data_IF_388999496590
#
_entry.id   IF_388999496590
#
_cell.length_a   1.000
_cell.length_b   1.000
_cell.length_c   1.000
_cell.angle_alpha   90.00
_cell.angle_beta   90.00
_cell.angle_gamma   90.00
#
_symmetry.space_group_name_H-M   'P 1'
#
loop_
_entity.id
_entity.type
_entity.pdbx_description
1 polymer ?
#
# COMPACT_ATOMS: atom_id res chain seq x y z
N UNK A 1 9.88 23.38 -8.52
CA UNK A 1 10.01 24.18 -9.48
C UNK A 1 9.15 24.87 -10.41
N UNK A 2 8.53 25.95 -9.27
CA UNK A 2 6.91 26.61 -9.72
C UNK A 2 6.31 26.63 -11.13
N UNK A 3 7.10 27.34 -12.24
CA UNK A 3 6.69 27.12 -13.45
C UNK A 3 7.64 26.16 -14.30
N UNK A 4 6.69 25.25 -15.19
CA UNK A 4 7.19 23.78 -16.12
C UNK A 4 7.01 24.28 -17.23
N UNK A 5 6.68 25.15 -17.74
CA UNK A 5 6.65 25.60 -18.61
C UNK A 5 8.08 26.12 -19.93
N UNK A 6 8.21 25.92 -20.93
CA UNK A 6 9.38 25.68 -21.37
C UNK A 6 10.80 24.86 -20.98
N UNK A 7 10.17 24.22 -19.94
CA UNK A 7 11.67 23.16 -19.11
C UNK A 7 11.81 22.36 -19.67
N UNK A 8 13.03 21.83 -19.99
CA UNK A 8 13.38 20.28 -20.82
C UNK A 8 13.32 19.21 -20.15
N UNK A 9 12.44 18.38 -20.18
CA UNK A 9 12.24 17.25 -19.50
C UNK A 9 12.32 15.88 -20.17
N UNK A 10 13.49 14.83 -19.72
CA UNK A 10 13.92 13.69 -20.18
C UNK A 10 13.08 12.77 -19.67
N UNK A 11 12.54 12.25 -19.60
CA UNK A 11 11.95 11.08 -19.29
C UNK A 11 12.12 9.17 -20.05
N UNK A 12 12.85 8.96 -19.13
CA UNK A 12 13.18 6.92 -19.65
C UNK A 12 12.01 6.30 -19.62
N UNK A 13 11.94 5.40 -20.40
CA UNK A 13 10.88 4.71 -19.94
C UNK A 13 9.35 5.22 -20.98
N UNK A 14 9.30 6.08 -21.36
CA UNK A 14 8.35 7.02 -21.94
C UNK A 14 7.33 6.90 -22.90
N UNK A 15 7.62 5.34 -23.32
CA UNK A 15 6.37 4.57 -24.82
C UNK A 15 5.27 4.37 -23.66
N UNK A 16 5.39 3.91 -22.64
CA UNK A 16 4.22 3.27 -21.96
C UNK A 16 3.74 3.98 -20.27
N UNK A 17 3.05 3.06 -19.88
CA UNK A 17 2.63 3.05 -18.14
C UNK A 17 2.85 4.29 -18.03
N UNK A 18 3.45 4.44 -16.32
CA UNK A 18 4.34 5.34 -15.74
C UNK A 18 4.57 7.33 -16.45
N UNK A 19 5.69 6.32 -17.13
CA UNK A 19 6.80 7.06 -17.83
C UNK A 19 5.69 7.90 -19.21
N UNK A 20 4.77 7.25 -19.83
CA UNK A 20 4.17 8.08 -21.28
C UNK A 20 3.03 9.18 -20.13
N UNK A 21 2.94 8.33 -19.05
CA UNK A 21 1.31 9.34 -18.60
C UNK A 21 2.11 10.76 -17.67
N UNK A 22 3.13 10.76 -17.39
CA UNK A 22 4.29 11.70 -16.45
C UNK A 22 4.69 12.21 -17.50
N UNK A 23 4.95 12.08 -19.00
CA UNK A 23 5.17 13.00 -20.13
C UNK A 23 3.98 13.73 -20.30
N UNK A 24 2.81 12.97 -20.27
CA UNK A 24 1.13 13.81 -20.95
C UNK A 24 1.50 14.65 -19.84
N UNK A 25 1.25 15.12 -18.66
CA UNK A 25 1.41 15.80 -17.59
C UNK A 25 2.12 17.06 -17.75
N UNK A 26 3.84 17.01 -18.41
CA UNK A 26 4.56 17.74 -18.57
C UNK A 26 4.75 18.32 -19.80
N UNK A 27 3.75 18.04 -21.07
CA UNK A 27 3.53 18.37 -22.28
C UNK A 27 2.11 19.42 -22.32
N UNK A 28 1.46 18.72 -21.31
CA UNK A 28 0.02 19.79 -21.02
C UNK A 28 0.66 21.22 -20.82
N UNK A 29 1.84 21.48 -19.27
CA UNK A 29 1.60 21.62 -19.01
C UNK A 29 3.25 22.95 -19.39
N UNK A 30 3.21 22.50 -20.72
CA UNK A 30 4.03 23.48 -21.89
C UNK A 30 5.14 23.11 -22.04
N UNK A 31 6.21 22.41 -20.97
CA UNK A 31 7.42 21.37 -21.29
C UNK A 31 7.74 20.64 -22.39
N UNK A 32 9.27 21.25 -22.81
CA UNK A 32 9.76 20.23 -24.12
C UNK A 32 10.21 18.89 -23.58
N UNK A 33 9.70 17.85 -24.55
CA UNK A 33 10.18 16.62 -23.67
C UNK A 33 11.16 15.87 -24.98
N UNK A 34 12.16 15.16 -23.79
CA UNK A 34 12.94 14.54 -24.66
C UNK A 34 12.38 13.33 -24.20
N UNK A 35 11.84 11.83 -25.05
CA UNK A 35 11.11 10.85 -24.67
C UNK A 35 11.78 9.53 -24.86
N UNK A 36 12.67 8.19 -24.06
CA UNK A 36 13.32 7.65 -24.69
C UNK A 36 12.57 5.88 -24.00
N UNK A 37 12.88 5.24 -24.99
CA UNK A 37 12.35 3.81 -24.80
C UNK A 37 13.42 3.33 -25.72
N UNK A 38 13.17 1.63 -25.23
CA UNK A 38 14.12 0.32 -26.25
C UNK A 38 13.29 0.45 -27.70
N UNK A 39 11.44 0.32 -27.14
CA UNK A 39 10.45 0.29 -28.40
C UNK A 39 10.25 1.77 -29.20
N UNK A 40 10.79 1.49 -29.97
CA UNK A 40 11.01 1.97 -31.09
C UNK A 40 9.42 2.87 -31.42
N UNK A 41 8.61 1.70 -31.96
CA UNK A 41 7.27 1.53 -32.18
C UNK A 41 6.60 2.22 -31.11
N UNK A 42 6.26 1.58 -30.14
CA UNK A 42 5.51 2.39 -28.80
C UNK A 42 6.16 4.11 -28.75
N UNK A 43 7.43 4.08 -28.95
CA UNK A 43 7.77 5.34 -28.72
C UNK A 43 6.92 6.66 -30.06
N UNK A 44 7.25 6.08 -30.90
CA UNK A 44 6.84 6.93 -32.28
C UNK A 44 5.11 7.10 -31.85
N UNK A 45 4.32 6.60 -30.71
CA UNK A 45 3.33 6.35 -30.78
C UNK A 45 2.76 7.08 -29.71
N UNK A 46 3.79 7.43 -28.50
CA UNK A 46 3.63 7.96 -27.49
C UNK A 46 4.07 9.59 -28.28
N UNK A 47 4.80 9.78 -28.82
CA UNK A 47 5.14 10.86 -29.67
C UNK A 47 3.99 11.72 -30.82
N UNK A 48 3.12 10.94 -31.18
CA UNK A 48 1.79 11.15 -32.09
C UNK A 48 0.82 11.45 -30.99
N UNK A 49 0.80 11.17 -29.45
CA UNK A 49 -0.26 10.82 -28.48
C UNK A 49 0.04 12.67 -28.09
N UNK A 50 1.26 12.88 -27.74
CA UNK A 50 1.67 13.90 -27.41
C UNK A 50 1.87 15.35 -27.89
N UNK A 51 1.96 14.74 -29.64
CA UNK A 51 2.01 16.30 -30.22
C UNK A 51 1.14 17.24 -30.18
N UNK A 52 -0.01 16.60 -29.74
CA UNK A 52 -1.52 17.95 -29.63
C UNK A 52 -1.26 18.76 -28.54
N UNK A 53 -0.41 18.72 -27.93
CA UNK A 53 -0.27 19.85 -27.08
C UNK A 53 0.83 20.59 -27.46
N UNK A 54 1.13 20.64 -28.97
CA UNK A 54 1.90 21.81 -29.31
C UNK A 54 3.13 22.14 -29.03
N UNK A 55 3.80 21.30 -27.68
CA UNK A 55 5.11 20.95 -27.61
C UNK A 55 6.29 20.75 -28.23
N UNK A 56 8.02 21.05 -28.30
CA UNK A 56 9.19 20.32 -28.61
C UNK A 56 9.24 18.98 -27.79
N UNK A 57 9.15 18.10 -28.93
CA UNK A 57 9.25 16.55 -28.28
C UNK A 57 10.59 16.27 -28.98
N UNK A 58 11.27 15.45 -28.54
CA UNK A 58 12.51 14.85 -29.52
C UNK A 58 12.51 13.33 -28.65
N UNK A 59 12.41 12.54 -30.02
CA UNK A 59 12.16 10.59 -29.49
C UNK A 59 13.70 10.31 -29.54
N UNK A 60 14.16 9.53 -28.93
CA UNK A 60 15.13 8.80 -29.04
C UNK A 60 15.53 7.35 -28.77
N UNK A 61 15.93 6.56 -29.32
CA UNK A 61 15.83 5.02 -28.80
C UNK A 61 16.83 4.75 -28.19
N UNK A 62 16.87 4.22 -26.86
CA UNK A 62 17.84 4.10 -25.91
C UNK A 62 18.11 2.90 -25.09
N UNK A 63 18.82 2.09 -25.23
CA UNK A 63 19.04 0.99 -24.50
C UNK A 63 19.91 1.88 -22.63
N UNK A 64 18.85 1.66 -21.88
CA UNK A 64 19.58 2.75 -20.88
C UNK A 64 20.44 2.15 -20.49
N UNK A 65 21.02 0.61 -20.65
CA UNK A 65 22.11 0.67 -19.64
C UNK A 65 23.32 0.24 -20.56
N UNK A 66 23.22 0.76 -21.73
CA UNK A 66 24.35 1.23 -22.83
C UNK A 66 24.62 3.07 -22.68
N UNK A 67 26.00 2.96 -22.05
CA UNK A 67 26.26 4.80 -21.86
C UNK A 67 26.53 5.26 -22.63
N UNK A 68 26.58 4.72 -23.72
CA UNK A 68 27.30 5.31 -25.10
C UNK A 68 26.04 5.70 -25.66
N UNK A 69 25.28 5.30 -25.82
CA UNK A 69 23.73 5.16 -25.89
C UNK A 69 23.22 6.59 -25.09
N UNK A 70 23.37 6.57 -24.29
CA UNK A 70 23.07 7.76 -23.09
C UNK A 70 24.00 8.73 -23.15
N UNK A 71 25.66 9.11 -23.51
CA UNK A 71 25.85 9.83 -23.90
C UNK A 71 25.78 10.57 -25.15
N UNK A 72 25.48 9.40 -26.34
CA UNK A 72 24.98 10.37 -27.26
C UNK A 72 23.41 10.65 -27.32
N UNK A 73 22.66 10.51 -26.65
CA UNK A 73 21.18 11.15 -26.27
C UNK A 73 21.79 12.82 -25.34
N UNK A 74 22.65 12.61 -24.65
CA UNK A 74 23.15 13.86 -23.91
C UNK A 74 23.39 15.17 -24.92
N UNK A 75 24.45 14.81 -26.13
CA UNK A 75 24.70 15.22 -27.35
C UNK A 75 23.37 15.72 -28.07
N UNK A 76 22.28 15.01 -28.33
CA UNK A 76 21.02 15.56 -29.06
C UNK A 76 20.52 16.80 -28.13
N UNK A 77 20.72 16.40 -26.91
CA UNK A 77 19.42 17.27 -25.98
C UNK A 77 20.12 18.66 -26.20
N UNK A 78 21.72 18.26 -26.23
CA UNK A 78 22.40 20.09 -25.95
C UNK A 78 22.28 20.29 -27.51
N UNK A 79 22.16 19.51 -28.50
CA UNK A 79 22.43 20.31 -29.65
C UNK A 79 20.46 20.97 -29.79
N UNK A 80 20.02 20.16 -29.30
CA UNK A 80 18.40 20.84 -29.71
C UNK A 80 17.74 21.68 -28.53
N UNK A 81 18.31 21.91 -27.36
CA UNK A 81 17.56 22.25 -26.43
C UNK A 81 18.51 23.05 -25.28
N UNK A 82 19.97 22.62 -25.59
CA UNK A 82 20.90 23.42 -24.92
C UNK A 82 21.14 23.26 -23.49
N UNK A 83 19.99 22.83 -23.11
CA UNK A 83 20.19 22.40 -21.71
C UNK A 83 19.43 21.30 -21.44
N UNK A 84 19.47 20.34 -19.55
CA UNK A 84 18.41 19.65 -19.53
C UNK A 84 17.84 20.61 -18.40
N UNK A 85 16.35 20.45 -17.91
CA UNK A 85 16.17 21.16 -16.51
C UNK A 85 15.79 20.18 -15.24
N UNK A 86 14.65 18.90 -16.13
CA UNK A 86 14.74 17.83 -15.09
C UNK A 86 15.03 16.64 -16.05
N UNK A 87 15.52 15.35 -15.36
CA UNK A 87 15.96 14.32 -15.39
C UNK A 87 14.79 13.64 -14.83
N UNK A 88 14.03 12.26 -15.13
CA UNK A 88 12.96 11.47 -14.76
C UNK A 88 13.31 10.31 -15.31
N UNK A 89 14.04 9.47 -14.29
CA UNK A 89 14.89 8.32 -14.38
C UNK A 89 13.54 7.02 -13.67
N UNK A 90 12.64 6.92 -15.34
CA UNK A 90 11.38 6.27 -15.03
C UNK A 90 11.43 4.30 -15.26
N UNK A 91 12.48 4.36 -16.23
CA UNK A 91 12.82 2.91 -17.48
C UNK A 91 13.29 2.05 -15.43
N UNK A 92 12.78 0.81 -15.79
CA UNK A 92 13.01 -0.40 -14.79
C UNK A 92 11.98 -1.47 -15.38
N UNK A 93 12.11 -2.77 -14.60
CA UNK A 93 12.05 -3.93 -15.02
C UNK A 93 11.39 -4.75 -13.66
N UNK A 94 10.65 -5.77 -13.51
CA UNK A 94 10.09 -6.11 -12.07
C UNK A 94 11.05 -8.12 -12.83
N UNK A 95 11.36 -8.66 -11.57
CA UNK A 95 11.18 -10.15 -11.56
C UNK A 95 10.99 -10.81 -10.16
N UNK A 96 10.09 -12.16 -10.13
CA UNK A 96 9.88 -12.79 -9.02
C UNK A 96 10.47 -14.21 -9.16
N UNK A 97 11.23 -13.80 -7.93
CA UNK A 97 11.76 -15.66 -7.22
C UNK A 97 12.31 -15.28 -6.01
N UNK A 98 12.06 -16.32 -5.19
CA UNK A 98 13.11 -16.25 -4.16
C UNK A 98 14.52 -16.19 -4.25
N UNK A 99 15.58 -15.48 -3.48
CA UNK A 99 16.42 -14.43 -3.53
C UNK A 99 17.63 -16.00 -4.04
N UNK A 100 17.58 -17.34 -3.48
CA UNK A 100 18.28 -17.81 -3.76
C UNK A 100 17.69 -18.76 -5.26
N UNK A 101 16.45 -18.72 -5.58
CA UNK A 101 16.39 -19.23 -6.86
C UNK A 101 16.25 -18.24 -7.98
N UNK A 102 16.39 -16.75 -8.08
CA UNK A 102 16.94 -15.83 -8.48
C UNK A 102 18.04 -16.31 -9.46
N UNK A 103 18.20 -16.73 -11.15
CA UNK A 103 19.64 -16.87 -11.69
C UNK A 103 20.37 -15.32 -11.90
N UNK A 104 21.29 -15.33 -12.04
CA UNK A 104 22.66 -14.56 -11.70
C UNK A 104 22.37 -13.46 -12.95
N UNK A 105 22.11 -14.45 -13.93
CA UNK A 105 21.60 -13.53 -14.78
C UNK A 105 20.68 -12.62 -14.83
N UNK A 106 19.25 -12.77 -14.27
CA UNK A 106 18.54 -12.06 -14.09
C UNK A 106 18.61 -10.94 -12.71
N UNK A 107 19.71 -11.23 -11.94
CA UNK A 107 20.34 -10.44 -11.18
C UNK A 107 20.96 -8.95 -11.53
N UNK A 108 21.97 -9.52 -12.63
CA UNK A 108 22.60 -8.55 -13.55
C UNK A 108 21.71 -7.82 -14.42
N UNK A 109 20.66 -8.18 -14.96
CA UNK A 109 19.60 -7.78 -16.07
C UNK A 109 18.91 -6.88 -15.06
N UNK A 110 18.44 -7.15 -13.38
CA UNK A 110 18.20 -5.80 -12.68
C UNK A 110 19.00 -5.21 -12.62
N UNK A 111 19.89 -5.31 -12.06
CA UNK A 111 21.07 -4.22 -11.73
C UNK A 111 21.83 -3.06 -12.67
N UNK A 112 21.48 -3.77 -13.94
CA UNK A 112 21.91 -2.83 -15.00
C UNK A 112 20.27 -2.33 -15.31
N UNK A 113 19.34 -2.48 -15.49
CA UNK A 113 18.33 -1.64 -15.78
C UNK A 113 17.84 -0.95 -14.39
N UNK A 114 17.41 -1.10 -13.40
CA UNK A 114 17.36 -0.67 -12.29
C UNK A 114 17.39 0.27 -11.80
N UNK A 115 19.46 0.52 -11.57
CA UNK A 115 20.21 0.59 -11.13
C UNK A 115 21.18 1.06 -11.97
N UNK A 116 22.10 0.39 -12.65
CA UNK A 116 23.29 1.05 -13.12
C UNK A 116 22.79 2.18 -14.69
N UNK A 117 21.48 2.00 -14.97
CA UNK A 117 20.99 2.65 -16.01
C UNK A 117 20.89 3.91 -15.34
N UNK A 118 19.94 4.61 -13.98
CA UNK A 118 19.84 5.79 -13.39
C UNK A 118 20.79 6.18 -13.44
N UNK A 119 22.05 5.43 -12.71
CA UNK A 119 23.29 6.28 -12.41
C UNK A 119 24.09 6.51 -13.68
N UNK A 120 23.98 6.14 -15.08
CA UNK A 120 24.93 6.74 -16.08
C UNK A 120 23.78 7.74 -16.85
N UNK A 121 22.71 7.95 -16.71
CA UNK A 121 21.78 8.90 -16.62
C UNK A 121 22.40 10.31 -15.76
N UNK A 122 22.29 9.76 -14.28
CA UNK A 122 22.91 11.26 -13.34
C UNK A 122 24.36 11.37 -13.65
N UNK A 123 25.14 10.16 -14.18
CA UNK A 123 26.65 11.01 -14.75
C UNK A 123 26.95 11.82 -15.49
N UNK A 124 25.75 11.27 -16.51
CA UNK A 124 26.01 11.92 -17.86
C UNK A 124 25.33 13.27 -17.90
N UNK A 125 24.30 13.46 -16.92
CA UNK A 125 23.24 14.95 -17.05
C UNK A 125 23.76 16.04 -16.00
N UNK A 126 24.12 15.13 -14.70
CA UNK A 126 23.97 16.15 -13.85
C UNK A 126 25.55 17.42 -13.70
N UNK A 127 26.73 16.83 -14.94
CA UNK A 127 27.30 18.27 -15.21
C UNK A 127 26.62 19.68 -15.72
N UNK A 128 25.79 19.18 -16.49
CA UNK A 128 25.08 19.92 -17.50
C UNK A 128 23.75 21.00 -16.32
N UNK A 129 23.31 20.08 -15.29
CA UNK A 129 22.86 20.53 -14.52
C UNK A 129 23.55 21.30 -13.37
N UNK A 130 24.52 21.56 -13.02
CA UNK A 130 25.97 21.81 -12.09
C UNK A 130 26.35 22.83 -12.91
N UNK A 131 26.75 22.88 -14.09
CA UNK A 131 26.94 24.11 -15.01
C UNK A 131 25.97 25.82 -14.80
N UNK A 132 24.54 24.94 -14.72
CA UNK A 132 23.66 26.25 -14.51
C UNK A 132 23.00 26.36 -13.57
N UNK A 133 23.77 25.52 -12.36
CA UNK A 133 23.25 25.44 -10.82
C UNK A 133 22.11 25.62 -10.71
N UNK A 134 21.10 24.70 -11.10
CA UNK A 134 19.64 24.25 -11.67
C UNK A 134 19.25 23.02 -12.43
N UNK A 135 18.35 22.53 -11.35
CA UNK A 135 17.92 21.09 -11.63
C UNK A 135 17.29 20.49 -11.07
N UNK A 136 16.67 19.56 -11.84
CA UNK A 136 15.34 18.35 -10.97
C UNK A 136 16.17 17.33 -11.19
N UNK A 137 16.46 16.02 -10.60
CA UNK A 137 16.53 15.11 -10.41
C UNK A 137 15.61 14.23 -10.40
N UNK A 138 14.52 12.99 -10.51
CA UNK A 138 13.63 12.45 -10.16
C UNK A 138 14.17 10.59 -10.23
N UNK A 139 14.17 9.81 -9.51
CA UNK A 139 14.52 8.15 -9.45
C UNK A 139 13.11 7.77 -8.88
N UNK A 140 12.41 7.04 -9.77
CA UNK A 140 11.39 6.13 -10.00
C UNK A 140 11.93 5.00 -8.68
N UNK A 141 11.20 4.43 -7.60
CA UNK A 141 11.42 3.47 -6.78
C UNK A 141 10.50 2.29 -6.53
N UNK A 142 10.19 1.79 -5.82
CA UNK A 142 9.06 1.32 -5.66
C UNK A 142 9.09 1.09 -4.18
N UNK A 143 7.60 0.99 -3.73
CA UNK A 143 7.03 0.72 -2.12
C UNK A 143 7.75 -0.55 -1.60
N UNK A 144 8.03 -1.59 -2.38
CA UNK A 144 8.92 -2.99 -2.12
C UNK A 144 10.05 -2.85 -1.54
N UNK A 145 11.08 -1.22 -2.02
CA UNK A 145 11.94 -0.93 -1.12
C UNK A 145 11.22 -1.03 0.16
N UNK A 146 9.99 -0.39 0.95
CA UNK A 146 9.72 -0.63 2.18
C UNK A 146 8.89 -1.72 2.95
N UNK A 147 8.17 -2.58 1.77
CA UNK A 147 7.54 -3.68 2.56
C UNK A 147 8.04 -4.64 1.56
N UNK A 148 8.71 -5.85 2.51
CA UNK A 148 9.55 -6.98 1.72
C UNK A 148 8.06 -8.38 1.18
N UNK A 149 7.72 -8.35 0.17
CA UNK A 149 7.01 -9.16 -0.44
C UNK A 149 8.03 -10.26 -0.11
N UNK A 150 7.16 -11.36 -0.18
CA UNK A 150 8.01 -13.09 -0.48
C UNK A 150 8.05 -12.82 -1.75
N UNK A 151 9.33 -13.42 -2.24
CA UNK A 151 9.83 -13.84 -3.96
C UNK A 151 10.27 -12.30 -4.87
N UNK A 152 10.09 -11.08 -3.86
CA UNK A 152 10.23 -9.95 -5.09
C UNK A 152 11.99 -9.36 -4.30
N UNK A 153 12.96 -10.34 -3.28
CA UNK A 153 13.68 -9.62 -3.16
C UNK A 153 15.03 -9.20 -3.75
N UNK A 154 15.46 -9.90 -4.83
CA UNK A 154 15.80 -9.38 -6.08
C UNK A 154 15.46 -8.07 -6.61
N UNK A 155 14.35 -7.99 -7.07
CA UNK A 155 13.97 -6.39 -7.69
C UNK A 155 13.82 -5.43 -6.30
N UNK A 156 13.43 -5.86 -5.44
CA UNK A 156 13.45 -4.85 -3.91
C UNK A 156 14.99 -4.41 -3.55
N UNK A 157 15.86 -5.33 -3.63
CA UNK A 157 16.98 -4.71 -3.54
C UNK A 157 17.45 -4.07 -4.47
N UNK A 158 17.40 -3.88 -5.42
CA UNK A 158 17.97 -2.56 -6.46
C UNK A 158 16.70 -1.21 -6.45
N UNK A 159 15.54 -1.38 -5.82
CA UNK A 159 14.59 -0.01 -5.23
C UNK A 159 15.25 0.38 -4.19
N UNK A 160 15.97 -0.29 -3.11
CA UNK A 160 16.58 -0.18 -2.09
C UNK A 160 17.74 0.81 -2.46
N UNK A 161 18.46 0.19 -3.46
CA UNK A 161 19.85 0.82 -3.70
C UNK A 161 19.82 2.47 -4.21
N UNK A 162 18.58 2.52 -5.20
CA UNK A 162 18.24 3.68 -5.93
C UNK A 162 17.68 4.79 -4.72
N UNK A 163 16.97 4.67 -3.99
CA UNK A 163 16.63 5.13 -2.82
C UNK A 163 17.84 5.83 -1.90
N UNK A 164 18.82 4.99 -1.38
CA UNK A 164 19.45 5.11 -0.83
C UNK A 164 20.69 5.87 -1.69
N UNK A 165 20.75 5.70 -2.86
CA UNK A 165 21.55 6.60 -3.95
C UNK A 165 21.11 8.14 -3.79
N UNK A 166 19.39 8.17 -4.17
CA UNK A 166 18.80 9.71 -4.30
C UNK A 166 19.24 10.41 -2.88
N UNK A 167 18.89 9.35 -1.81
CA UNK A 167 19.07 10.40 -0.57
C UNK A 167 20.38 10.87 -0.31
N UNK A 168 21.52 10.10 -0.75
CA UNK A 168 22.80 10.54 -0.94
C UNK A 168 22.92 11.99 -1.38
N UNK A 169 22.53 11.66 -2.98
CA UNK A 169 22.60 12.92 -3.79
C UNK A 169 21.68 14.03 -3.52
N UNK A 170 21.32 13.98 -2.96
CA UNK A 170 20.24 14.90 -2.51
C UNK A 170 20.89 15.96 -1.54
N UNK A 171 21.69 15.31 -1.04
CA UNK A 171 23.16 16.00 -0.06
C UNK A 171 24.16 16.68 -1.00
N UNK A 172 24.59 15.84 -1.63
CA UNK A 172 25.81 15.93 -2.47
C UNK A 172 25.47 17.33 -3.26
N UNK A 173 24.54 17.34 -4.26
CA UNK A 173 24.41 18.36 -5.13
C UNK A 173 23.48 19.69 -4.51
N UNK A 174 22.79 19.26 -3.24
CA UNK A 174 21.84 20.70 -2.60
C UNK A 174 23.29 22.11 -3.08
N UNK A 175 24.43 22.05 -2.43
CA UNK A 175 25.39 23.30 -3.00
C UNK A 175 25.15 24.05 -4.20
N UNK A 176 24.65 23.04 -5.54
CA UNK A 176 24.17 23.20 -6.80
C UNK A 176 22.92 23.94 -7.06
N UNK A 177 22.64 23.57 -5.59
CA UNK A 177 20.78 24.11 -6.29
C UNK A 177 20.30 23.39 -7.23
N UNK A 178 20.50 21.83 -6.75
CA UNK A 178 19.66 20.60 -7.39
C UNK A 178 18.99 20.31 -6.89
N UNK A 179 17.80 19.72 -7.14
CA UNK A 179 16.86 19.05 -6.71
C UNK A 179 16.78 17.77 -6.61
N UNK A 180 16.36 16.56 -6.14
CA UNK A 180 16.66 15.40 -6.08
C UNK A 180 15.42 14.69 -5.17
N UNK A 181 14.47 14.14 -6.30
CA UNK A 181 13.07 13.50 -5.58
C UNK A 181 13.19 12.03 -5.93
N UNK A 182 12.41 11.39 -4.74
CA UNK A 182 12.68 10.00 -4.65
C UNK A 182 11.03 9.38 -4.74
N UNK A 183 10.58 8.79 -5.89
CA UNK A 183 9.16 8.45 -6.06
C UNK A 183 9.14 6.93 -5.43
N UNK A 184 8.30 6.73 -4.55
CA UNK A 184 8.46 5.51 -4.26
C UNK A 184 6.28 4.82 -4.37
N UNK A 185 6.46 4.22 -5.81
CA UNK A 185 4.74 3.64 -6.39
C UNK A 185 5.30 2.67 -5.48
N UNK A 186 3.76 2.05 -4.87
CA UNK A 186 3.47 0.93 -4.20
C UNK A 186 3.27 -0.43 -5.62
N UNK A 187 1.67 -0.31 -5.82
CA UNK A 187 1.69 -1.22 -7.14
C UNK A 187 0.95 -0.25 -8.28
N UNK A 188 1.05 -0.43 -9.47
CA UNK A 188 1.08 0.13 -10.28
C UNK A 188 0.38 -0.42 -11.83
N UNK A 189 -1.19 -0.31 -12.34
CA UNK A 189 -1.13 -1.34 -13.35
C UNK A 189 -0.93 -0.85 -15.08
N UNK A 190 0.56 -1.64 -14.69
CA UNK A 190 0.96 -1.00 -16.34
C UNK A 190 1.90 -2.00 -17.45
N UNK A 191 0.90 -3.47 -16.80
CA UNK A 191 1.78 -4.52 -17.58
C UNK A 191 2.79 -5.29 -16.71
N UNK A 192 3.71 -4.44 -16.37
CA UNK A 192 4.68 -4.26 -15.10
C UNK A 192 5.02 -5.76 -14.63
N UNK A 193 3.56 -6.57 -14.24
CA UNK A 193 3.42 -7.65 -13.53
C UNK A 193 3.06 -9.06 -14.39
N UNK A 194 2.84 -8.70 -15.97
CA UNK A 194 2.23 -9.52 -16.55
C UNK A 194 3.30 -11.13 -16.93
N UNK A 195 4.62 -10.92 -16.74
CA UNK A 195 5.15 -11.77 -16.67
C UNK A 195 5.40 -12.57 -14.68
N UNK A 196 4.64 -12.06 -14.22
CA UNK A 196 4.94 -12.31 -12.47
C UNK A 196 4.09 -13.93 -12.51
N UNK A 197 5.17 -14.58 -11.81
CA UNK A 197 4.38 -16.10 -11.77
C UNK A 197 3.79 -16.00 -9.86
N UNK A 198 2.87 -16.37 -9.49
CA UNK A 198 2.34 -16.94 -8.10
C UNK A 198 2.46 -18.27 -7.86
N UNK A 199 3.28 -18.61 -7.06
CA UNK A 199 3.85 -19.91 -6.44
C UNK A 199 3.40 -20.37 -5.25
N UNK A 200 2.80 -19.10 -4.03
CA UNK A 200 2.17 -19.55 -3.36
C UNK A 200 1.07 -18.96 -3.03
N UNK A 201 0.60 -19.24 -2.23
CA UNK A 201 -0.80 -18.36 -1.83
C UNK A 201 -0.66 -16.94 -0.76
N UNK A 202 0.34 -16.68 -0.64
CA UNK A 202 0.68 -15.38 0.02
C UNK A 202 0.90 -14.37 -1.50
N UNK A 203 1.74 -15.18 -2.44
CA UNK A 203 1.85 -14.63 -3.51
C UNK A 203 -0.02 -14.37 -4.79
N UNK A 204 -0.16 -15.42 -4.11
CA UNK A 204 -1.92 -15.40 -4.96
C UNK A 204 -2.79 -14.40 -4.02
N UNK A 205 -3.19 -13.91 -2.30
CA UNK A 205 -3.31 -13.44 -2.29
C UNK A 205 -2.90 -11.79 -2.51
N UNK A 206 -1.70 -11.70 -2.61
CA UNK A 206 -0.87 -10.73 -2.77
C UNK A 206 -1.57 -9.78 -4.50
N UNK A 207 -1.31 -10.91 -5.28
CA UNK A 207 -1.95 -10.47 -6.60
C UNK A 207 -2.87 -10.43 -7.01
N UNK A 208 -4.24 -11.22 -5.82
CA UNK A 208 -5.38 -10.88 -5.82
C UNK A 208 -5.85 -8.91 -5.22
N UNK A 209 -5.36 -9.05 -4.34
CA UNK A 209 -5.49 -7.84 -3.26
C UNK A 209 -4.95 -6.72 -4.44
N UNK A 210 -4.07 -7.20 -5.73
CA UNK A 210 -3.28 -6.03 -6.00
C UNK A 210 -4.58 -4.89 -6.30
N UNK A 211 -5.64 -5.26 -7.15
CA UNK A 211 -7.02 -4.25 -7.81
C UNK A 211 -7.25 -3.07 -6.24
N UNK A 212 -7.27 -3.35 -5.38
CA UNK A 212 -7.72 -2.67 -4.46
C UNK A 212 -6.53 -2.06 -3.92
N UNK A 213 -5.31 -2.22 -3.62
CA UNK A 213 -4.04 -0.95 -3.62
C UNK A 213 -3.17 -0.24 -4.75
N UNK A 214 -3.49 -1.03 -6.04
CA UNK A 214 -3.23 -0.92 -7.24
C UNK A 214 -3.48 0.44 -7.14
N UNK A 215 -2.72 1.51 -7.73
CA UNK A 215 -2.69 2.76 -8.04
C UNK A 215 -2.63 2.98 -9.63
N UNK A 216 -3.58 3.98 -10.55
CA UNK A 216 -3.59 3.99 -11.85
C UNK A 216 -2.14 4.81 -12.20
N UNK A 217 -1.75 4.53 -13.53
CA UNK A 217 -0.35 4.93 -13.90
C UNK A 217 -0.87 6.68 -14.00
N UNK A 218 -1.96 6.99 -14.73
CA UNK A 218 -2.07 8.46 -14.33
C UNK A 218 -1.88 9.17 -12.99
N UNK A 219 -2.12 8.62 -11.88
CA UNK A 219 -2.68 9.02 -10.51
C UNK A 219 -0.46 8.98 -10.42
N UNK A 220 0.01 7.83 -10.18
CA UNK A 220 1.31 8.12 -10.56
C UNK A 220 2.41 8.99 -10.76
N UNK A 221 1.82 9.35 -12.14
CA UNK A 221 2.50 9.98 -13.41
C UNK A 221 2.21 11.53 -12.55
N UNK A 222 0.69 12.08 -11.94
CA UNK A 222 0.59 13.13 -11.70
C UNK A 222 1.28 13.34 -10.16
N UNK A 223 1.58 12.67 -9.28
CA UNK A 223 1.86 12.84 -8.13
C UNK A 223 3.50 13.00 -8.29
N UNK A 224 4.44 12.42 -9.25
CA UNK A 224 5.73 12.95 -10.08
C UNK A 224 5.84 14.12 -10.79
N UNK A 225 4.46 14.52 -11.56
CA UNK A 225 4.78 15.70 -11.60
C UNK A 225 4.72 16.95 -10.64
N UNK A 226 3.51 16.72 -9.86
CA UNK A 226 3.03 17.52 -8.43
C UNK A 226 4.86 17.86 -7.97
N UNK A 227 5.33 16.73 -7.70
CA UNK A 227 6.54 16.56 -6.66
C UNK A 227 7.76 17.31 -7.14
N UNK A 228 8.04 17.64 -9.06
CA UNK A 228 8.65 17.90 -9.05
C UNK A 228 8.39 19.82 -9.25
N UNK A 229 7.46 20.10 -9.42
CA UNK A 229 7.05 21.35 -9.58
C UNK A 229 6.86 21.97 -7.84
N UNK A 230 6.47 21.28 -6.83
CA UNK A 230 6.99 21.20 -5.45
C UNK A 230 8.09 21.20 -4.64
N UNK A 231 9.05 20.79 -5.48
CA UNK A 231 10.10 20.44 -5.18
C UNK A 231 10.45 19.90 -4.49
N UNK A 232 9.93 18.03 -3.79
CA UNK A 232 9.69 17.22 -2.83
C UNK A 232 11.29 16.44 -3.02
N UNK A 233 11.49 16.07 -1.70
CA UNK A 233 12.81 14.68 -1.81
C UNK A 233 12.51 13.63 -1.79
N UNK A 234 11.42 13.16 -1.46
CA UNK A 234 10.58 12.14 -1.14
C UNK A 234 8.92 12.07 -1.29
N UNK A 235 8.29 11.14 -2.42
CA UNK A 235 7.28 11.16 -2.49
C UNK A 235 6.70 9.48 -1.82
N UNK A 236 6.07 9.62 -1.43
CA UNK A 236 5.28 8.02 -1.35
C UNK A 236 3.52 8.37 -1.38
N UNK A 237 3.83 7.53 -2.68
CA UNK A 237 2.72 7.01 -3.73
C UNK A 237 1.47 6.62 -2.72
N UNK A 238 1.28 5.84 -1.79
CA UNK A 238 0.69 4.86 -1.41
C UNK A 238 0.96 4.88 0.86
N UNK A 239 -0.51 5.30 1.16
CA UNK A 239 -0.47 5.50 2.86
C UNK A 239 0.44 4.27 3.24
N UNK A 240 0.53 3.49 2.53
CA UNK A 240 0.93 2.19 2.92
C UNK A 240 2.80 1.79 3.11
N UNK A 241 3.07 2.76 2.19
CA UNK A 241 5.09 2.78 2.27
C UNK A 241 5.49 3.75 3.62
N UNK A 242 4.25 4.86 3.64
CA UNK A 242 4.41 5.47 5.09
C UNK A 242 4.48 4.48 6.51
N UNK A 243 3.49 3.73 6.05
CA UNK A 243 3.65 2.86 7.27
C UNK A 243 4.61 1.45 7.52
N UNK A 244 4.72 1.15 6.29
CA UNK A 244 6.05 0.27 6.18
C UNK A 244 7.52 0.78 6.70
N UNK A 245 7.13 2.16 6.12
CA UNK A 245 8.65 2.77 6.46
C UNK A 245 8.43 2.80 7.79
N UNK A 246 7.48 3.46 8.39
CA UNK A 246 8.15 3.76 10.23
C UNK A 246 7.66 2.81 10.47
N UNK A 247 7.21 1.85 10.19
CA UNK A 247 6.66 0.29 11.55
C UNK A 247 8.40 -0.50 11.72
N UNK A 248 9.17 0.15 10.65
CA UNK A 248 10.53 -0.97 10.91
C UNK A 248 11.56 -0.12 11.63
N UNK A 249 11.21 1.16 12.51
CA UNK A 249 11.91 1.52 13.40
C UNK A 249 11.70 1.01 14.69
N UNK A 250 10.33 0.51 14.54
CA UNK A 250 9.64 -0.37 15.84
C UNK A 250 10.29 -1.35 16.37
N UNK A 251 10.95 -1.58 16.50
CA UNK A 251 11.59 -3.40 16.81
C UNK A 251 10.11 -5.06 17.29
N UNK A 252 9.47 -4.11 18.25
CA UNK A 252 7.96 -5.27 18.57
C UNK A 252 7.85 -5.33 17.01
N UNK A 253 6.93 -4.41 16.91
CA UNK A 253 6.43 -4.88 15.74
C UNK A 253 6.87 -5.01 14.24
N UNK A 254 8.56 -4.52 13.90
CA UNK A 254 8.66 -5.51 12.79
C UNK A 254 8.69 -7.01 12.81
N UNK A 255 8.90 -7.52 14.72
CA UNK A 255 9.36 -8.81 15.14
C UNK A 255 7.72 -9.69 15.05
N UNK A 256 6.66 -8.81 15.41
CA UNK A 256 5.66 -9.62 14.80
C UNK A 256 5.45 -9.66 13.38
N UNK A 257 5.66 -8.96 12.68
CA UNK A 257 5.32 -8.76 11.24
C UNK A 257 6.00 -10.01 10.64
N UNK A 258 7.56 -10.08 10.98
CA UNK A 258 8.86 -11.41 10.75
C UNK A 258 7.97 -12.52 10.69
N UNK A 259 7.37 -12.34 11.85
CA UNK A 259 6.64 -14.01 12.69
C UNK A 259 5.45 -14.09 11.86
N UNK A 260 4.84 -13.12 11.13
CA UNK A 260 3.41 -13.40 10.55
C UNK A 260 3.73 -13.87 9.15
N UNK A 261 4.62 -12.92 8.65
CA UNK A 261 5.02 -13.27 7.34
C UNK A 261 6.04 -14.70 7.38
N UNK A 262 6.54 -15.44 8.05
CA UNK A 262 7.37 -16.47 8.79
C UNK A 262 6.30 -17.94 8.45
N UNK A 263 5.22 -17.88 9.40
CA UNK A 263 3.94 -18.38 9.32
C UNK A 263 3.08 -18.44 7.93
N UNK A 264 3.31 -17.42 7.07
CA UNK A 264 3.07 -17.62 6.23
C UNK A 264 3.33 -18.59 4.95
N UNK A 265 4.85 -18.43 4.73
CA UNK A 265 5.56 -18.63 4.31
C UNK A 265 5.96 -20.36 3.94
N UNK A 266 6.64 -20.63 5.12
CA UNK A 266 6.88 -22.08 5.89
C UNK A 266 5.39 -23.21 5.56
N UNK A 267 5.92 -23.71 4.02
CA UNK A 267 5.08 -25.18 4.18
C UNK A 267 4.96 -26.67 4.99
N UNK A 268 6.02 -26.21 5.38
CA UNK A 268 6.38 -27.64 6.53
C UNK A 268 5.50 -27.00 7.93
N UNK A 269 5.22 -25.86 8.72
CA UNK A 269 4.35 -25.16 9.45
C UNK A 269 3.03 -25.21 9.14
N UNK A 270 2.68 -24.76 7.69
CA UNK A 270 1.40 -25.21 7.26
C UNK A 270 0.92 -26.84 7.53
N UNK A 271 1.33 -27.81 7.16
CA UNK A 271 0.99 -28.80 7.29
C UNK A 271 1.13 -29.56 8.51
N UNK A 272 1.76 -28.81 9.56
CA UNK A 272 2.01 -29.17 10.67
C UNK A 272 0.73 -28.57 11.96
N UNK A 273 0.62 -27.50 10.78
CA UNK A 273 -1.03 -26.97 11.71
C UNK A 273 -1.85 -27.24 10.99
N UNK A 274 -2.06 -27.99 10.51
CA UNK A 274 -3.27 -28.49 9.65
C UNK A 274 -3.76 -27.87 8.79
N UNK A 275 -3.45 -26.31 7.92
CA UNK A 275 -3.67 -25.54 7.24
C UNK A 275 -3.63 -25.82 5.88
N UNK A 276 -3.16 -27.55 5.43
CA UNK A 276 -2.80 -27.61 4.22
C UNK A 276 -4.19 -28.10 3.46
N UNK A 277 -5.05 -28.29 3.87
CA UNK A 277 -6.26 -28.71 3.14
C UNK A 277 -7.47 -27.18 3.23
N UNK A 278 -7.25 -25.59 3.89
CA UNK A 278 -7.66 -24.67 3.95
C UNK A 278 -6.90 -24.19 3.22
N UNK A 279 -5.80 -24.16 3.13
CA UNK A 279 -4.96 -23.83 1.98
C UNK A 279 -5.18 -23.93 0.40
N UNK A 280 -5.52 -25.20 0.34
CA UNK A 280 -6.13 -25.84 -0.89
C UNK A 280 -7.28 -25.50 -1.73
N UNK A 281 -7.99 -25.62 -0.58
CA UNK A 281 -9.21 -24.57 -0.47
C UNK A 281 -9.65 -23.23 -0.31
N UNK A 282 -8.82 -22.15 -0.70
CA UNK A 282 -8.38 -20.98 -0.57
C UNK A 282 -7.98 -20.53 -2.18
N UNK A 283 -6.82 -21.87 -2.62
CA UNK A 283 -6.30 -21.65 -3.66
C UNK A 283 -7.43 -22.15 -4.80
N UNK A 284 -8.27 -22.81 -4.51
CA UNK A 284 -8.86 -23.28 -5.85
C UNK A 284 -10.09 -22.08 -5.81
N UNK A 285 -10.42 -21.48 -4.60
CA UNK A 285 -11.50 -20.48 -4.58
C UNK A 285 -11.04 -19.59 -5.14
N UNK A 286 -9.55 -19.17 -4.70
CA UNK A 286 -8.54 -18.09 -5.40
C UNK A 286 -8.55 -17.93 -7.38
N UNK A 287 -8.32 -19.43 -7.55
CA UNK A 287 -8.46 -19.58 -9.63
C UNK A 287 -9.71 -19.30 -9.82
N UNK A 288 -11.14 -19.75 -9.23
CA UNK A 288 -12.10 -19.04 -9.73
C UNK A 288 -12.35 -17.58 -9.76
N UNK A 289 -11.73 -17.28 -8.60
CA UNK A 289 -11.96 -15.58 -8.81
C UNK A 289 -10.45 -15.12 -9.59
N UNK A 290 -9.56 -15.20 -9.83
CA UNK A 290 -9.06 -14.80 -10.64
C UNK A 290 -8.91 -14.88 -12.76
N UNK A 291 -10.17 -16.59 -12.73
CA UNK A 291 -10.65 -16.58 -13.77
C UNK A 291 -12.02 -15.28 -14.25
N UNK A 292 -12.54 -14.87 -12.83
CA UNK A 292 -13.75 -14.20 -12.96
C UNK A 292 -12.84 -12.50 -12.77
N UNK A 293 -12.18 -12.30 -12.29
CA UNK A 293 -11.05 -11.37 -12.27
C UNK A 293 -10.45 -10.24 -13.71
N UNK A 294 -10.82 -11.06 -14.21
CA UNK A 294 -10.36 -10.52 -15.89
C UNK A 294 -11.49 -10.38 -16.39
N UNK A 295 -12.60 -10.07 -16.06
CA UNK A 295 -14.19 -9.39 -15.60
C UNK A 295 -14.32 -8.11 -15.31
N UNK A 296 -13.52 -7.74 -13.94
CA UNK A 296 -14.08 -6.59 -13.03
C UNK A 296 -13.83 -7.18 -11.43
N UNK A 297 -13.46 -6.58 -10.52
CA UNK A 297 -13.40 -6.75 -9.33
C UNK A 297 -14.68 -6.88 -9.06
N UNK A 298 -14.82 -8.18 -8.34
CA UNK A 298 -15.81 -8.80 -7.82
C UNK A 298 -16.45 -7.91 -6.59
N UNK A 299 -18.12 -8.31 -6.85
CA UNK A 299 -19.03 -6.97 -5.43
C UNK A 299 -18.77 -8.27 -4.32
N UNK A 300 -17.84 -8.97 -4.04
CA UNK A 300 -17.86 -9.66 -2.77
C UNK A 300 -17.73 -9.51 -1.05
N UNK A 301 -17.99 -10.01 -0.47
CA UNK A 301 -17.82 -9.37 1.11
C UNK A 301 -17.32 -10.01 1.69
N UNK A 302 -17.02 -10.14 3.18
CA UNK A 302 -17.24 -11.36 3.98
C UNK A 302 -17.55 -11.10 5.30
N UNK A 303 -16.91 -12.20 6.12
CA UNK A 303 -17.53 -12.40 7.54
C UNK A 303 -16.23 -13.20 8.38
N UNK A 304 -16.08 -12.56 9.39
CA UNK A 304 -15.20 -13.20 10.33
C UNK A 304 -16.24 -12.94 11.69
N UNK A 305 -15.39 -14.07 12.75
CA UNK A 305 -15.95 -14.58 13.73
C UNK A 305 -14.94 -13.94 15.09
N UNK A 306 -15.34 -12.88 15.59
CA UNK A 306 -14.35 -12.48 16.77
C UNK A 306 -15.06 -12.59 18.22
N UNK A 307 -13.71 -12.86 19.37
CA UNK A 307 -14.66 -12.86 20.25
C UNK A 307 -14.17 -11.87 21.42
N UNK A 308 -14.60 -11.30 22.59
CA UNK A 308 -13.93 -10.43 23.32
C UNK A 308 -14.37 -10.69 24.19
N UNK A 309 -13.56 -10.93 25.54
CA UNK A 309 -13.73 -11.39 26.72
C UNK A 309 -12.96 -10.66 28.22
N UNK A 310 -13.51 -10.46 29.22
CA UNK A 310 -13.05 -9.96 29.84
C UNK A 310 -14.32 -9.48 31.75
N UNK A 311 -13.80 -8.41 32.09
CA UNK A 311 -14.43 -7.87 33.34
C UNK A 311 -15.61 -6.67 33.03
N UNK A 312 -16.21 -6.86 33.64
CA UNK A 312 -16.89 -5.53 34.34
C UNK A 312 -17.54 -5.22 35.62
N UNK A 313 -17.67 -3.97 35.80
CA UNK A 313 -18.51 -3.74 37.02
C UNK A 313 -19.94 -2.56 36.87
N UNK A 314 -20.79 -2.85 37.87
CA UNK A 314 -21.64 -1.90 38.03
C UNK A 314 -21.27 -0.38 38.26
N UNK A 315 -21.95 0.53 37.88
CA UNK A 315 -22.07 1.29 38.66
C UNK A 315 -23.09 1.48 39.74
N UNK A 316 -22.51 2.27 41.04
CA UNK A 316 -23.59 1.92 42.05
C UNK A 316 -24.93 2.50 42.19
N UNK A 317 -25.43 1.42 42.88
CA UNK A 317 -26.84 1.50 42.76
C UNK A 317 -27.48 0.52 41.81
N UNK A 318 -26.51 -0.21 40.85
CA UNK A 318 -26.73 -0.63 40.06
C UNK A 318 -26.35 -2.47 39.74
N UNK A 319 -26.84 -3.42 40.27
CA UNK A 319 -26.25 -4.40 39.90
C UNK A 319 -25.65 -5.00 41.43
N UNK A 320 -24.93 -6.37 41.18
CA UNK A 320 -24.31 -6.51 42.60
C UNK A 320 -22.78 -6.10 42.17
N UNK A 321 -22.53 -5.88 43.55
CA UNK A 321 -21.16 -5.41 43.40
C UNK A 321 -19.61 -5.94 43.17
N UNK A 322 -19.01 -5.25 42.82
CA UNK A 322 -17.41 -6.02 42.59
C UNK A 322 -17.35 -6.09 40.82
N UNK A 323 -16.17 -7.19 40.34
CA UNK A 323 -16.08 -7.13 39.28
C UNK A 323 -16.76 -8.68 38.81
N UNK A 324 -17.37 -8.56 37.56
CA UNK A 324 -18.07 -9.80 36.83
C UNK A 324 -17.37 -9.97 35.62
N UNK A 325 -18.08 -11.05 35.07
CA UNK A 325 -17.70 -11.77 33.49
C UNK A 325 -18.02 -10.61 32.45
N UNK A 326 -17.73 -10.08 31.46
CA UNK A 326 -17.87 -10.21 30.46
C UNK A 326 -17.59 -10.78 29.12
N UNK A 327 -18.18 -11.11 28.15
CA UNK A 327 -18.35 -11.35 27.21
C UNK A 327 -18.82 -11.21 26.17
N UNK A 328 -18.76 -11.46 24.92
CA UNK A 328 -19.16 -10.82 23.65
C UNK A 328 -18.78 -11.64 22.29
N UNK A 329 -19.23 -12.37 21.72
CA UNK A 329 -18.99 -13.00 20.52
C UNK A 329 -20.00 -12.15 19.70
N UNK A 330 -18.99 -11.86 18.38
CA UNK A 330 -19.34 -11.13 16.95
C UNK A 330 -19.03 -11.41 15.70
N UNK A 331 -20.20 -11.87 15.25
CA UNK A 331 -19.66 -11.88 13.26
C UNK A 331 -20.12 -10.92 12.91
N UNK A 332 -19.11 -10.27 12.65
CA UNK A 332 -19.14 -8.65 11.28
C UNK A 332 -17.91 -8.74 9.96
N UNK A 333 -18.16 -8.06 9.25
CA UNK A 333 -17.60 -7.37 8.04
C UNK A 333 -18.80 -7.09 6.81
N UNK A 334 -18.20 -6.59 5.75
CA UNK A 334 -18.69 -5.70 4.75
C UNK A 334 -19.71 -6.74 3.66
N UNK A 335 -20.65 -6.49 3.47
CA UNK A 335 -21.31 -7.14 2.44
C UNK A 335 -21.13 -7.09 0.89
N UNK A 336 -20.39 -5.82 0.94
CA UNK A 336 -19.22 -5.25 -0.56
C UNK A 336 -18.26 -4.57 -0.23
N UNK A 337 -17.10 -5.04 -0.72
CA UNK A 337 -15.75 -4.60 -0.29
C UNK A 337 -15.05 -3.25 -0.93
N UNK A 338 -15.96 -3.19 -1.62
CA UNK A 338 -15.65 -1.97 -2.63
C UNK A 338 -16.57 -0.59 -2.00
N UNK A 339 -17.61 -0.89 -1.55
CA UNK A 339 -18.43 -0.12 -0.48
C UNK A 339 -18.27 0.32 0.79
N UNK A 340 -16.81 -0.67 1.30
CA UNK A 340 -16.59 -0.80 2.72
C UNK A 340 -15.66 0.32 2.84
N UNK A 341 -14.59 -0.23 1.45
CA UNK A 341 -13.03 0.84 1.92
C UNK A 341 -13.31 2.04 0.86
N UNK A 342 -14.46 2.72 0.37
CA UNK A 342 -14.77 3.81 -0.27
C UNK A 342 -14.55 5.34 0.49
N UNK A 343 -13.85 6.37 1.13
CA UNK A 343 -13.58 7.26 1.80
C UNK A 343 -14.30 8.14 1.51
N UNK A 344 -15.16 8.42 0.19
CA UNK A 344 -15.95 9.09 -0.36
C UNK A 344 -17.96 9.10 0.26
N UNK A 345 -17.56 7.83 0.98
CA UNK A 345 -18.97 7.73 1.36
C UNK A 345 -19.36 7.39 2.69
N UNK A 346 -20.62 8.06 3.26
CA UNK A 346 -21.20 7.61 4.23
C UNK A 346 -21.16 6.26 5.74
N UNK A 347 -20.70 5.43 4.37
CA UNK A 347 -20.46 4.08 5.24
C UNK A 347 -19.21 3.51 5.28
N UNK A 348 -17.92 4.66 5.46
CA UNK A 348 -16.79 4.35 5.27
C UNK A 348 -16.51 3.16 6.44
N UNK A 349 -16.03 2.15 6.04
CA UNK A 349 -15.38 1.12 7.31
C UNK A 349 -16.13 0.71 8.27
N UNK A 350 -17.45 1.07 7.96
CA UNK A 350 -18.71 0.87 8.55
C UNK A 350 -19.13 -1.28 8.65
N UNK A 351 -19.39 -2.21 9.25
CA UNK A 351 -19.70 -3.04 8.91
C UNK A 351 -20.74 -3.20 9.97
N UNK A 352 -21.64 -4.05 9.89
CA UNK A 352 -23.02 -4.90 10.22
C UNK A 352 -22.34 -5.59 11.44
N UNK A 353 -22.64 -5.94 12.97
CA UNK A 353 -22.32 -6.76 13.48
C UNK A 353 -23.42 -7.44 14.15
N UNK A 354 -23.68 -8.96 14.19
CA UNK A 354 -24.76 -9.89 14.91
C UNK A 354 -23.73 -11.04 15.41
N UNK A 355 -24.44 -11.42 16.82
CA UNK A 355 -23.46 -12.34 17.67
C UNK A 355 -24.49 -12.06 19.05
N UNK A 356 -23.54 -12.16 20.31
CA UNK A 356 -23.99 -12.09 21.81
C UNK A 356 -23.07 -12.19 22.51
N UNK A 357 -23.67 -11.70 23.45
CA UNK A 357 -23.34 -10.96 24.97
C UNK A 357 -23.41 -11.46 26.07
N UNK A 358 -22.82 -11.92 27.31
CA UNK A 358 -22.97 -12.12 28.52
C UNK A 358 -22.01 -11.19 29.51
N UNK A 359 -23.53 -11.22 30.50
CA UNK A 359 -22.74 -9.54 31.06
C UNK A 359 -23.08 -10.43 32.87
N UNK A 360 -22.75 -10.92 33.06
CA UNK A 360 -22.62 -11.45 34.68
C UNK A 360 -22.99 -10.52 35.91
N UNK A 361 -24.15 -10.88 36.21
CA UNK A 361 -25.37 -10.35 37.10
C UNK A 361 -26.47 -9.78 36.43
N UNK A 362 -26.38 -10.21 34.61
CA UNK A 362 -27.50 -9.22 33.92
C UNK A 362 -27.99 -10.42 33.09
N UNK A 363 -26.53 -10.71 32.13
CA UNK A 363 -27.82 -11.85 30.91
C UNK A 363 -26.57 -12.86 30.51
N UNK A 364 -27.24 -13.82 30.03
CA UNK A 364 -26.36 -14.52 29.39
C UNK A 364 -26.38 -15.51 28.10
N UNK A 365 -25.41 -15.23 27.06
CA UNK A 365 -25.43 -15.65 25.39
C UNK A 365 -26.72 -14.65 24.60
N UNK A 366 -26.45 -13.44 25.30
CA UNK A 366 -27.91 -12.62 24.72
C UNK A 366 -27.86 -12.09 23.72
N UNK A 367 -29.09 -12.64 22.37
CA UNK A 367 -28.55 -12.48 21.19
C UNK A 367 -28.55 -10.64 20.68
N UNK A 368 -27.60 -9.94 20.47
CA UNK A 368 -27.63 -8.73 19.84
C UNK A 368 -27.12 -8.28 18.60
N UNK A 369 -27.28 -7.40 17.75
CA UNK A 369 -27.43 -6.82 16.80
C UNK A 369 -26.95 -5.22 16.76
N UNK A 370 -25.92 -4.71 15.92
CA UNK A 370 -25.31 -3.50 15.76
C UNK A 370 -24.34 -3.49 14.59
N UNK A 371 -22.97 -2.70 14.92
CA UNK A 371 -22.43 -2.11 14.16
C UNK A 371 -20.79 -2.27 14.91
N UNK A 372 -19.77 -2.35 13.63
CA UNK A 372 -18.17 -2.21 14.28
C UNK A 372 -17.92 -0.82 13.13
N UNK A 373 -17.80 -0.07 13.85
CA UNK A 373 -16.67 1.05 13.25
C UNK A 373 -15.52 0.84 13.15
N UNK A 374 -14.26 1.22 12.42
CA UNK A 374 -13.30 0.97 12.19
C UNK A 374 -12.58 2.17 12.05
N UNK A 375 -12.52 3.48 12.93
CA UNK A 375 -12.50 4.76 12.66
C UNK A 375 -11.13 5.27 13.22
N UNK A 376 -10.06 4.27 12.54
CA UNK A 376 -9.01 4.27 12.15
C UNK A 376 -8.28 5.59 11.99
N UNK A 377 -8.67 6.42 11.00
CA UNK A 377 -8.27 7.51 9.62
C UNK A 377 -8.96 8.69 10.15
N UNK A 378 -9.92 8.90 11.03
CA UNK A 378 -10.44 10.06 11.86
C UNK A 378 -10.14 10.37 13.61
N UNK A 379 -10.38 9.07 14.47
CA UNK A 379 -10.35 9.02 15.60
C UNK A 379 -9.28 7.93 16.14
N UNK A 380 -8.37 7.55 15.76
CA UNK A 380 -7.40 6.52 16.18
C UNK A 380 -8.30 5.72 16.84
N UNK A 381 -9.58 5.12 16.78
CA UNK A 381 -10.88 4.43 17.19
C UNK A 381 -11.27 3.09 16.17
N UNK A 382 -11.46 2.17 16.82
CA UNK A 382 -12.34 0.84 16.69
C UNK A 382 -13.16 1.02 17.81
N UNK A 383 -15.02 0.72 16.83
CA UNK A 383 -16.24 0.91 17.50
C UNK A 383 -17.17 0.19 17.55
N UNK A 384 -17.44 -0.41 18.69
CA UNK A 384 -18.51 -1.92 18.97
C UNK A 384 -19.60 -0.89 19.27
N UNK A 385 -20.82 -1.01 18.16
CA UNK A 385 -22.03 -0.58 19.19
C UNK A 385 -23.44 -1.84 18.70
N UNK A 386 -24.14 -2.12 19.84
CA UNK A 386 -24.73 -3.03 19.86
C UNK A 386 -26.31 -2.92 20.74
N UNK A 387 -27.34 -3.27 20.62
CA UNK A 387 -28.45 -3.22 21.15
C UNK A 387 -29.18 -4.64 22.08
N UNK A 388 -29.42 -4.57 22.77
CA UNK A 388 -30.16 -5.86 23.50
C UNK A 388 -30.57 -5.54 24.65
N UNK A 389 -31.72 -6.23 25.20
CA UNK A 389 -32.67 -6.42 25.98
C UNK A 389 -33.50 -7.57 26.68
N UNK A 390 -32.92 -7.08 28.31
CA UNK A 390 -33.02 -8.49 29.40
C UNK A 390 -34.34 -7.82 30.24
N UNK A 391 -35.29 -8.91 30.27
CA UNK A 391 -36.44 -8.37 30.98
C UNK A 391 -36.83 -7.61 30.68
N UNK A 392 -37.04 -7.01 29.29
CA UNK A 392 -37.61 -6.21 28.18
C UNK A 392 -37.15 -4.93 28.41
N UNK A 393 -35.94 -4.86 29.08
CA UNK A 393 -35.39 -3.33 29.16
C UNK A 393 -34.47 -3.23 28.25
N UNK A 394 -34.66 -2.21 27.54
CA UNK A 394 -33.83 -1.66 25.94
C UNK A 394 -31.92 -1.65 26.85
N UNK A 395 -31.25 -2.13 26.40
CA UNK A 395 -29.84 -1.38 26.66
C UNK A 395 -29.14 -1.60 25.20
N UNK A 396 -27.61 -0.18 25.56
CA UNK A 396 -26.87 -0.38 24.27
C UNK A 396 -25.24 -0.90 24.98
N UNK A 397 -24.68 -1.45 24.20
CA UNK A 397 -23.15 -1.22 24.68
C UNK A 397 -22.21 -0.54 23.64
N UNK A 398 -21.61 0.34 24.48
CA UNK A 398 -20.48 0.85 23.59
C UNK A 398 -19.57 0.76 23.63
N UNK A 399 -18.64 0.15 23.05
CA UNK A 399 -17.25 -0.24 23.08
C UNK A 399 -15.99 0.67 22.42
N UNK A 400 -15.14 0.95 22.86
CA UNK A 400 -13.68 1.55 22.03
C UNK A 400 -12.74 0.62 22.23
N UNK A 401 -11.75 0.19 21.63
CA UNK A 401 -10.42 0.01 21.13
C UNK A 401 -9.84 1.27 21.41
N UNK A 402 -9.43 2.06 22.09
CA UNK A 402 -8.79 3.79 22.35
C UNK A 402 -7.21 3.75 21.60
N UNK A 403 -6.87 5.12 21.04
CA UNK A 403 -5.48 5.35 21.13
C UNK A 403 -4.74 4.67 20.35
N UNK A 404 -5.23 4.17 19.02
CA UNK A 404 -5.05 3.15 18.38
C UNK A 404 -3.60 4.21 17.55
N UNK A 405 -2.48 3.16 17.79
CA UNK A 405 -1.09 3.91 16.92
C UNK A 405 -0.39 2.84 16.75
N UNK A 406 0.26 3.40 15.13
CA UNK A 406 1.15 2.21 14.99
C UNK A 406 2.41 1.01 16.04
N UNK A 407 2.79 2.14 17.41
CA UNK A 407 3.59 1.76 17.94
C UNK A 407 3.06 0.80 19.52
N UNK A 408 1.74 0.86 19.43
CA UNK A 408 0.71 0.27 20.59
C UNK A 408 -0.15 -0.70 20.13
N UNK A 409 -0.03 -0.83 18.65
CA UNK A 409 -1.25 -2.06 18.02
C UNK A 409 -1.50 -3.41 19.12
N UNK A 410 -0.52 -3.78 19.29
CA UNK A 410 -0.49 -5.36 20.16
C UNK A 410 -1.42 -5.19 21.66
N UNK A 411 -1.07 -3.80 22.25
CA UNK A 411 -2.38 -3.60 23.40
C UNK A 411 -3.78 -2.78 23.10
N UNK A 412 -3.44 -1.59 21.81
CA UNK A 412 -4.52 -1.18 21.93
C UNK A 412 -5.46 -1.73 20.61
N UNK A 413 -5.06 -2.86 20.00
CA UNK A 413 -6.21 -3.15 19.20
C UNK A 413 -6.63 -4.68 19.69
N UNK A 414 -6.44 -4.96 21.10
CA UNK A 414 -6.32 -6.16 22.04
C UNK A 414 -7.30 -5.66 22.98
N UNK A 415 -7.26 -4.35 23.30
CA UNK A 415 -7.98 -3.89 24.88
C UNK A 415 -9.19 -3.00 24.18
N UNK A 416 -10.48 -3.39 24.65
CA UNK A 416 -12.14 -2.65 24.70
C UNK A 416 -12.31 -2.07 25.97
N UNK A 417 -12.49 -0.68 25.86
CA UNK A 417 -12.82 -0.22 26.88
C UNK A 417 -14.86 0.36 26.25
N UNK A 418 -15.55 -0.69 27.80
CA UNK A 418 -16.63 -0.69 27.45
C UNK A 418 -17.88 0.51 28.54
N UNK A 419 -19.15 0.83 28.13
CA UNK A 419 -20.45 0.94 28.78
C UNK A 419 -21.63 0.02 27.99
N UNK A 420 -22.64 -0.07 29.07
CA UNK A 420 -23.88 -0.38 29.12
C UNK A 420 -24.65 0.91 29.56
N UNK A 421 -25.85 1.37 28.67
CA UNK A 421 -26.28 2.23 29.07
C UNK A 421 -27.80 1.67 29.21
N UNK A 422 -28.90 2.17 29.99
CA UNK A 422 -30.53 1.65 29.88
C UNK A 422 -30.91 2.64 28.58
N UNK A 423 -31.33 2.83 28.13
CA UNK A 423 -31.74 3.22 26.72
C UNK A 423 -33.07 4.11 27.40
N UNK A 424 -34.06 3.42 28.07
CA UNK A 424 -34.65 3.88 28.71
C UNK A 424 -34.49 5.64 30.00
N UNK A 425 -34.11 5.00 30.69
CA UNK A 425 -33.21 6.10 31.49
C UNK A 425 -32.37 6.95 30.74
N UNK A 426 -31.96 6.64 29.75
CA UNK A 426 -30.44 7.17 29.82
C UNK A 426 -28.82 6.97 30.66
N UNK A 427 -28.78 6.33 31.83
CA UNK A 427 -28.14 6.09 32.53
C UNK A 427 -27.08 4.56 32.13
N UNK A 428 -25.54 5.19 32.36
CA UNK A 428 -25.01 4.28 32.40
C UNK A 428 -24.66 3.32 33.50
N UNK A 429 -24.95 1.53 33.17
CA UNK A 429 -25.39 0.70 34.45
C UNK A 429 -24.05 -0.09 35.00
N UNK A 430 -23.00 0.20 33.91
CA UNK A 430 -22.19 -1.11 33.89
C UNK A 430 -20.96 0.12 33.18
N UNK A 431 -19.70 -0.60 33.48
CA UNK A 431 -18.74 -0.40 32.48
C UNK A 431 -17.74 -1.78 32.94
N UNK A 432 -17.05 -2.05 31.37
CA UNK A 432 -16.85 -3.27 30.85
C UNK A 432 -14.67 -2.74 30.43
N UNK A 433 -14.11 -3.74 30.55
CA UNK A 433 -13.22 -3.73 30.02
C UNK A 433 -12.90 -4.70 29.49
N UNK A 434 -12.53 -5.42 28.02
CA UNK A 434 -12.18 -6.48 27.37
C UNK A 434 -11.37 -6.47 26.71
N UNK A 435 -10.82 -7.88 26.58
CA UNK A 435 -9.71 -8.68 25.89
C UNK A 435 -9.70 -9.11 24.63
N UNK A 436 -9.13 -9.07 23.36
CA UNK A 436 -8.68 -10.32 22.46
C UNK A 436 -7.65 -11.17 22.61
N UNK A 437 -8.05 -12.34 22.74
CA UNK A 437 -6.48 -13.08 23.38
C UNK A 437 -5.99 -13.58 21.71
N UNK A 438 -4.38 -13.31 22.22
CA UNK A 438 -4.06 -13.47 20.87
C UNK A 438 -3.66 -14.76 20.71
N UNK A 439 -3.72 -15.64 21.88
CA UNK A 439 -3.90 -17.07 21.37
C UNK A 439 -4.65 -17.79 20.70
N UNK A 440 -5.89 -17.28 20.35
CA UNK A 440 -7.19 -17.50 19.72
C UNK A 440 -6.60 -16.98 17.96
N UNK A 441 -5.80 -15.97 17.80
CA UNK A 441 -5.38 -15.26 16.58
C UNK A 441 -6.20 -16.39 15.44
N UNK A 442 -5.43 -17.49 15.40
CA UNK A 442 -5.61 -18.86 14.53
C UNK A 442 -6.93 -19.36 14.21
N UNK A 443 -7.49 -19.38 15.50
CA UNK A 443 -9.19 -19.27 15.23
C UNK A 443 -10.19 -18.54 14.60
N UNK A 444 -9.72 -17.53 15.23
CA UNK A 444 -10.54 -15.97 14.57
C UNK A 444 -10.16 -15.78 13.14
N UNK A 445 -8.97 -16.15 12.37
CA UNK A 445 -8.59 -16.33 10.99
C UNK A 445 -9.03 -16.87 10.35
N UNK A 446 -8.93 -18.47 11.05
CA UNK A 446 -10.27 -19.42 10.24
C UNK A 446 -11.53 -19.52 10.29
N UNK A 447 -12.12 -18.48 10.76
CA UNK A 447 -13.36 -18.04 10.78
C UNK A 447 -14.06 -17.20 9.55
N UNK A 448 -12.44 -16.50 8.43
CA UNK A 448 -12.81 -15.69 7.56
C UNK A 448 -13.70 -16.83 6.77
N UNK A 449 -14.71 -16.52 6.44
CA UNK A 449 -15.71 -16.75 4.90
C UNK A 449 -16.18 -15.51 3.79
N UNK A 450 -15.53 -15.97 2.65
CA UNK A 450 -16.44 -14.64 1.60
C UNK A 450 -17.79 -14.86 1.80
N UNK A 451 -18.18 -13.97 1.62
CA UNK A 451 -20.01 -13.85 1.11
C UNK A 451 -19.72 -13.02 -0.14
N UNK A 452 -20.93 -13.82 -1.11
CA UNK A 452 -21.04 -13.28 -2.02
C UNK A 452 -21.32 -14.33 -3.50
#
# INVERSE_FOLDING_TARGET
MKELRDKVVLITGAAGGIGLNTAGFFAEAGSRLVLTDINEMALENAKQRLAKHGVDILTKVVDVTDLKAVESLRDDVVKKFGKLDVLINNAGIGYNAEIADTPLSKWQQLMNINFWAPLYHIQTFLPLMKEKKSGHIVNVSSGQAYFRAPTWGAYSVTKLAVGAMSEIMNVEVARDNIKVTTVYPFLVNTGFYDTATANSIGEQLFFMFMPLYSDKPETVARMIFDSVREEKDVEMVSILNQFFKYIRVLPTAAGVMDKTTHTFMSKQQQESLGLGGIVDKLGSILNSIMDTAKKGVPEKGFVIHEVMSGEHEFVDGFGPAGKHKFEFKADWGPKNLVDFVNPGQDKFMLSELAGTVTIGGMCENMPVYGTLQLRYFQDQKIRYTFDFSVDGEPYQYVGEKQQIYPWNLPYSHTTCFGEVKNLRTGKVISKSITHFDMNDLPEFLGTFKLTG
#
